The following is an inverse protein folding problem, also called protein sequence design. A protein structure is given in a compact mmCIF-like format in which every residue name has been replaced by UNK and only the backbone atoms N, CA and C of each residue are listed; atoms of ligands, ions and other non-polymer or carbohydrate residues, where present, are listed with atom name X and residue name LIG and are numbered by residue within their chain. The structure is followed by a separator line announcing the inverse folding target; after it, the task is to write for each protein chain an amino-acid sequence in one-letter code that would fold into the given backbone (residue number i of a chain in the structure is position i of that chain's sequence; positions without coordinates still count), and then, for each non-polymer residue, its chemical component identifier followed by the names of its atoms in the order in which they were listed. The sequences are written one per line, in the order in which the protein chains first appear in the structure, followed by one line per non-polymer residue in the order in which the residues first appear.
data_IF_344563168489
#
_entry.id   IF_344563168489
#
_cell.length_a   1.000
_cell.length_b   1.000
_cell.length_c   1.000
_cell.angle_alpha   90.00
_cell.angle_beta   90.00
_cell.angle_gamma   90.00
#
_symmetry.space_group_name_H-M   'P 1'
#
loop_
_entity.id
_entity.type
_entity.pdbx_description
1 polymer ?
#
# COMPACT_ATOMS: atom_id res chain seq x y z
N UNK A 1 2.44 0.90 -29.12
CA UNK A 1 2.58 1.13 -27.48
C UNK A 1 1.53 2.02 -27.33
N UNK A 2 0.75 2.05 -26.52
CA UNK A 2 -0.07 1.68 -25.85
C UNK A 2 -0.40 3.55 -25.40
N UNK A 3 -0.90 3.92 -24.99
CA UNK A 3 -1.50 5.54 -24.25
C UNK A 3 -1.12 5.32 -22.61
N UNK A 4 -0.39 6.44 -22.07
CA UNK A 4 -0.59 6.69 -20.89
C UNK A 4 -1.42 7.74 -20.62
N UNK A 5 -1.92 7.49 -19.18
CA UNK A 5 -2.56 8.57 -18.53
C UNK A 5 -2.35 9.48 -18.02
N UNK A 6 -2.62 10.92 -17.70
CA UNK A 6 -2.31 11.99 -17.16
C UNK A 6 -2.20 11.42 -15.71
N UNK A 7 -1.11 12.38 -15.08
CA UNK A 7 -0.78 12.11 -14.09
C UNK A 7 -2.34 11.63 -13.26
N UNK A 8 -3.13 12.83 -12.94
CA UNK A 8 -3.91 13.29 -11.79
C UNK A 8 -5.29 12.20 -12.21
N UNK A 9 -5.69 11.72 -13.72
CA UNK A 9 -6.06 10.54 -13.45
C UNK A 9 -5.78 9.33 -13.16
N UNK A 10 -4.47 8.82 -13.50
CA UNK A 10 -3.81 7.74 -12.87
C UNK A 10 -3.40 7.70 -11.14
N UNK A 11 -3.64 8.81 -10.63
CA UNK A 11 -3.38 9.02 -8.82
C UNK A 11 -4.94 8.63 -8.70
N UNK A 12 -6.05 8.92 -9.42
CA UNK A 12 -7.68 8.91 -8.90
C UNK A 12 -7.91 7.51 -9.34
N UNK A 13 -7.33 7.03 -10.37
CA UNK A 13 -7.53 5.07 -10.43
C UNK A 13 -6.71 4.67 -9.37
N UNK A 14 -5.38 4.86 -9.12
CA UNK A 14 -4.84 4.44 -7.91
C UNK A 14 -5.52 4.45 -6.41
N UNK A 15 -6.10 5.58 -6.47
CA UNK A 15 -6.68 5.71 -4.85
C UNK A 15 -8.03 4.72 -5.00
N UNK A 16 -8.87 5.04 -6.21
CA UNK A 16 -9.96 4.51 -6.40
C UNK A 16 -9.56 2.45 -5.83
N UNK A 17 -8.84 1.91 -6.61
CA UNK A 17 -8.47 0.62 -6.13
C UNK A 17 -7.82 0.43 -4.89
N UNK A 18 -7.77 1.29 -4.44
CA UNK A 18 -7.00 0.74 -3.27
C UNK A 18 -8.32 0.74 -1.92
N UNK A 19 -9.52 1.37 -2.40
CA UNK A 19 -10.38 1.33 -1.84
C UNK A 19 -10.90 0.15 -1.48
N UNK A 20 -10.82 -0.96 -3.25
CA UNK A 20 -11.34 -1.68 -3.49
C UNK A 20 -11.21 -3.24 -2.59
N UNK A 21 -9.75 -2.64 -1.67
CA UNK A 21 -8.84 -3.78 -1.79
C UNK A 21 -8.74 -3.63 -0.41
N UNK A 22 -8.51 -4.84 0.46
CA UNK A 22 -8.70 -5.03 2.20
C UNK A 22 -7.23 -5.35 2.48
N UNK A 23 -6.98 -6.18 1.68
CA UNK A 23 -5.55 -6.60 1.92
C UNK A 23 -4.32 -6.34 0.80
N UNK A 24 -3.00 -6.67 1.53
CA UNK A 24 -1.73 -6.53 0.24
C UNK A 24 -0.61 -7.28 1.22
N UNK A 25 0.58 -7.34 0.35
CA UNK A 25 1.49 -7.88 0.72
C UNK A 25 2.56 -7.00 0.68
N UNK A 26 3.06 -6.98 2.05
CA UNK A 26 4.44 -5.94 2.24
C UNK A 26 5.71 -6.83 2.57
N UNK A 27 6.36 -6.64 1.31
CA UNK A 27 7.81 -6.62 1.37
C UNK A 27 8.93 -6.04 1.87
N UNK A 28 9.63 -6.40 2.96
CA UNK A 28 10.58 -5.85 3.76
C UNK A 28 12.01 -6.73 3.45
N UNK A 29 13.22 -6.29 3.98
CA UNK A 29 14.68 -6.84 3.38
C UNK A 29 15.17 -5.86 4.16
N UNK A 30 15.99 -7.16 5.43
CA UNK A 30 17.54 -6.94 5.77
C UNK A 30 18.39 -7.69 5.93
N UNK A 31 19.94 -7.55 6.08
CA UNK A 31 20.93 -8.23 4.94
C UNK A 31 20.42 -9.41 4.38
N UNK A 32 20.08 -8.49 3.19
CA UNK A 32 19.19 -9.35 1.90
C UNK A 32 19.01 -10.53 2.23
N UNK A 33 17.65 -10.49 3.15
CA UNK A 33 17.39 -11.38 3.11
C UNK A 33 15.52 -11.07 3.64
N UNK A 34 15.07 -11.15 1.99
CA UNK A 34 14.03 -10.70 2.11
C UNK A 34 12.76 -11.64 2.43
N UNK A 35 11.15 -10.78 3.21
CA UNK A 35 10.52 -11.42 3.75
C UNK A 35 9.20 -10.41 3.37
N UNK A 36 8.19 -11.79 3.22
CA UNK A 36 6.84 -11.09 2.36
C UNK A 36 5.72 -11.52 3.67
N UNK A 37 4.95 -10.87 3.94
CA UNK A 37 3.44 -11.14 4.85
C UNK A 37 2.25 -10.17 3.92
N UNK A 38 1.35 -11.21 4.14
CA UNK A 38 -0.29 -10.40 3.82
C UNK A 38 -0.79 -10.22 5.07
N UNK A 39 -1.43 -8.71 4.80
CA UNK A 39 -1.62 -7.34 6.11
C UNK A 39 -2.77 -6.86 5.12
N UNK A 40 -3.94 -6.22 6.61
CA UNK A 40 -4.71 -5.44 6.16
C UNK A 40 -4.17 -4.05 6.43
N UNK A 41 -4.70 -3.29 4.97
CA UNK A 41 -4.10 -2.02 4.87
C UNK A 41 -5.04 -0.92 4.75
N UNK A 42 -4.68 0.16 5.57
CA UNK A 42 -5.70 1.09 5.53
C UNK A 42 -5.19 2.70 4.70
N UNK A 43 -6.07 3.03 3.81
CA UNK A 43 -5.45 3.80 2.71
C UNK A 43 -5.80 5.41 3.48
N UNK A 44 -5.16 6.36 3.22
CA UNK A 44 -5.40 7.99 2.78
C UNK A 44 -4.53 8.48 2.23
N UNK A 45 -5.12 8.87 1.06
CA UNK A 45 -4.74 9.02 -0.43
C UNK A 45 -4.20 7.87 -1.09
N UNK A 46 -2.73 8.37 -1.20
CA UNK A 46 -1.85 7.75 -1.54
C UNK A 46 -0.65 6.97 -0.78
N UNK A 47 -1.03 7.39 0.71
CA UNK A 47 -0.20 7.29 1.91
C UNK A 47 -1.00 5.47 2.41
N UNK A 48 -0.26 4.85 2.90
CA UNK A 48 -0.99 3.34 3.39
C UNK A 48 -0.07 2.76 4.64
N UNK A 49 -1.11 3.13 5.63
CA UNK A 49 -1.00 2.93 6.67
C UNK A 49 -1.35 0.89 7.04
N UNK A 50 -0.44 0.67 8.32
CA UNK A 50 -0.48 -1.11 8.41
C UNK A 50 -0.15 -1.03 9.90
N UNK A 51 -1.36 -1.89 10.54
CA UNK A 51 -1.29 -1.81 12.05
C UNK A 51 -0.74 -3.44 12.25
N UNK A 52 0.32 -3.90 13.01
CA UNK A 52 1.31 -4.35 13.57
C UNK A 52 1.62 -4.49 14.94
N UNK A 53 1.45 -5.48 15.80
CA UNK A 53 2.12 -6.35 16.86
C UNK A 53 3.79 -6.39 16.62
N UNK A 54 4.71 -5.98 15.98
CA UNK A 54 6.33 -6.17 15.78
C UNK A 54 6.17 -7.05 14.75
N UNK A 55 7.17 -8.15 15.46
CA UNK A 55 8.04 -9.14 14.37
C UNK A 55 9.30 -8.68 13.49
N UNK A 56 9.29 -9.85 12.22
CA UNK A 56 10.62 -9.63 11.39
C UNK A 56 10.56 -8.29 10.36
N UNK A 57 8.88 -8.23 10.18
CA UNK A 57 9.07 -6.99 9.26
C UNK A 57 9.18 -5.80 9.86
N UNK A 58 9.47 -5.32 11.28
CA UNK A 58 9.57 -4.32 12.04
C UNK A 58 10.81 -3.94 12.25
N UNK A 59 11.92 -5.19 12.52
CA UNK A 59 12.85 -5.26 12.50
C UNK A 59 13.60 -4.96 11.57
N UNK A 60 13.09 -5.39 10.74
CA UNK A 60 13.36 -5.45 8.98
C UNK A 60 13.54 -3.74 8.74
N UNK A 61 12.23 -3.23 9.07
CA UNK A 61 12.14 -2.04 8.75
C UNK A 61 13.12 -0.87 9.53
N UNK A 62 13.58 -0.89 10.71
CA UNK A 62 14.21 -0.46 11.71
C UNK A 62 15.97 -0.40 11.13
N UNK A 63 15.95 -1.58 10.46
CA UNK A 63 17.40 -1.50 9.70
C UNK A 63 17.15 -1.22 8.12
N UNK A 64 15.95 -1.45 7.58
CA UNK A 64 15.65 -0.50 6.48
C UNK A 64 14.89 -0.39 6.11
N UNK A 65 14.09 0.81 5.83
CA UNK A 65 13.00 1.30 5.91
C UNK A 65 12.29 1.08 4.22
N UNK A 66 13.44 0.69 3.40
CA UNK A 66 12.86 0.80 2.09
C UNK A 66 11.70 -0.83 2.12
N UNK A 67 10.50 -0.46 1.66
CA UNK A 67 9.81 -1.80 1.82
C UNK A 67 8.87 -1.59 -0.32
N UNK A 68 8.22 -2.55 -0.21
CA UNK A 68 7.54 -2.89 -1.24
C UNK A 68 6.17 -3.32 -1.60
N UNK A 69 5.21 -3.36 -1.33
CA UNK A 69 3.31 -3.90 -1.27
C UNK A 69 3.08 -4.35 -2.90
N UNK A 70 2.60 -5.30 -2.79
CA UNK A 70 1.75 -5.63 -3.94
C UNK A 70 0.80 -6.08 -3.40
N UNK A 71 -0.93 -5.57 -4.41
CA UNK A 71 -1.97 -6.61 -4.05
C UNK A 71 -2.52 -6.57 -5.54
N UNK A 72 -3.85 -7.22 -5.19
CA UNK A 72 -4.66 -7.38 -6.84
C UNK A 72 -5.87 -7.99 -6.29
N UNK A 73 -6.89 -7.23 -7.34
CA UNK A 73 -8.17 -8.13 -7.49
C UNK A 73 -7.71 -9.13 -7.54
N UNK A 74 -9.10 -10.35 -6.88
CA UNK A 74 -8.69 -11.98 -7.46
C UNK A 74 -8.57 -12.14 -8.77
N UNK A 75 -7.33 -12.93 -8.85
CA UNK A 75 -7.17 -13.39 -10.49
C UNK A 75 -8.27 -14.92 -10.97
N UNK A 76 -8.68 -14.50 -11.94
CA UNK A 76 -9.96 -16.00 -12.72
C UNK A 76 -9.37 -15.60 -13.97
N UNK A 77 -8.05 -14.91 -14.75
CA UNK A 77 -8.00 -15.20 -15.73
C UNK A 77 -6.59 -13.94 -16.41
N UNK A 78 -5.84 -14.26 -17.30
CA UNK A 78 -5.18 -12.70 -17.58
C UNK A 78 -5.91 -11.71 -18.16
N UNK A 79 -7.35 -12.00 -18.02
CA UNK A 79 -7.95 -10.72 -18.37
C UNK A 79 -8.62 -10.07 -17.42
N UNK A 80 -8.63 -10.24 -16.47
CA UNK A 80 -9.14 -10.34 -15.17
C UNK A 80 -7.69 -9.38 -14.29
N UNK A 81 -6.80 -9.67 -14.73
CA UNK A 81 -5.34 -9.30 -14.49
C UNK A 81 -5.49 -7.53 -13.99
N UNK A 82 -5.50 -7.49 -12.34
CA UNK A 82 -5.72 -5.80 -12.39
C UNK A 82 -5.06 -5.56 -10.73
N UNK A 83 -3.64 -4.95 -10.43
CA UNK A 83 -3.01 -4.56 -9.12
C UNK A 83 -2.39 -3.47 -9.35
N UNK A 84 -1.56 -3.02 -8.50
CA UNK A 84 -0.64 -2.27 -7.57
C UNK A 84 0.61 -2.50 -7.31
N UNK A 85 1.54 -2.36 -7.75
CA UNK A 85 3.55 -2.36 -7.59
C UNK A 85 3.73 -1.46 -6.50
N UNK A 86 4.04 -1.31 -5.50
CA UNK A 86 4.25 -0.04 -4.97
C UNK A 86 5.88 0.01 -4.38
N UNK A 87 6.93 0.62 -4.64
CA UNK A 87 7.76 0.82 -3.94
C UNK A 87 7.76 2.30 -2.89
N UNK A 88 8.21 2.35 -1.50
CA UNK A 88 8.43 3.33 -1.13
C UNK A 88 9.06 3.27 0.32
N UNK A 89 9.19 4.11 1.58
CA UNK A 89 9.70 3.66 2.50
C UNK A 89 8.80 3.83 3.67
N UNK A 90 8.71 2.78 5.41
CA UNK A 90 8.43 2.46 6.26
C UNK A 90 8.54 3.70 7.16
N UNK A 91 7.52 4.31 7.87
CA UNK A 91 7.79 4.75 9.37
C UNK A 91 7.08 4.05 10.03
N UNK A 92 7.91 4.04 11.28
CA UNK A 92 7.00 3.09 12.61
C UNK A 92 6.41 4.28 13.58
N UNK A 93 5.47 4.47 13.69
CA UNK A 93 4.46 5.31 14.72
C UNK A 93 4.05 4.52 15.90
N UNK A 94 4.53 4.46 17.10
CA UNK A 94 4.14 4.13 18.31
C UNK A 94 3.29 4.80 19.22
N UNK A 95 2.41 4.06 19.75
CA UNK A 95 1.25 4.64 20.59
C UNK A 95 1.49 5.88 21.33
N UNK A 96 0.87 6.90 20.87
CA UNK A 96 1.13 8.60 21.28
C UNK A 96 1.80 9.57 19.94
N UNK A 97 2.39 8.48 18.94
CA UNK A 97 2.67 9.39 17.91
C UNK A 97 2.10 9.69 17.04
N UNK A 98 2.38 10.87 16.30
CA UNK A 98 1.25 11.50 15.20
C UNK A 98 1.30 10.28 14.36
N UNK A 99 1.95 9.48 13.54
CA UNK A 99 2.13 8.34 13.16
C UNK A 99 0.86 7.42 13.41
N UNK A 100 1.12 7.25 14.13
CA UNK A 100 -0.10 6.43 15.33
C UNK A 100 -1.53 6.74 15.06
N UNK A 101 -1.61 8.32 15.63
CA UNK A 101 -2.61 8.59 15.25
C UNK A 101 -3.47 9.27 14.11
N UNK A 102 -2.33 9.06 12.82
CA UNK A 102 -3.05 9.28 11.47
C UNK A 102 -3.38 8.00 11.32
N UNK A 103 -2.75 6.74 11.27
CA UNK A 103 -3.19 5.15 11.02
C UNK A 103 -4.44 4.58 11.90
N UNK A 104 -4.55 5.41 13.35
CA UNK A 104 -6.22 5.02 13.95
C UNK A 104 -6.98 6.05 12.88
N UNK A 105 -6.71 7.31 12.50
CA UNK A 105 -7.82 7.88 11.69
C UNK A 105 -8.20 6.80 10.31
N UNK A 106 -6.88 6.47 9.33
CA UNK A 106 -7.75 5.81 8.46
C UNK A 106 -8.05 4.44 8.39
N UNK A 107 -7.81 3.81 9.87
CA UNK A 107 -8.42 2.46 10.27
C UNK A 107 -10.00 3.11 10.51
N UNK A 108 -10.31 3.78 11.34
CA UNK A 108 -11.70 4.71 11.34
C UNK A 108 -12.50 4.90 10.75
N UNK A 109 -11.69 5.32 9.43
CA UNK A 109 -13.16 5.46 8.33
C UNK A 109 -12.97 4.44 7.50
N UNK A 110 -12.02 3.57 7.23
CA UNK A 110 -12.16 2.03 6.73
C UNK A 110 -13.31 1.59 6.91
N UNK A 111 -13.12 0.83 8.41
CA UNK A 111 -14.45 0.23 9.33
C UNK A 111 -15.58 1.10 9.89
N UNK A 112 -15.66 2.33 9.42
CA UNK A 112 -16.69 2.63 9.84
C UNK A 112 -16.78 3.50 11.21
N UNK A 113 -15.96 3.31 12.27
CA UNK A 113 -16.01 3.59 13.82
C UNK A 113 -15.37 4.85 13.87
N UNK A 114 -15.75 5.25 15.28
CA UNK A 114 -15.37 6.14 16.07
C UNK A 114 -14.62 5.54 17.35
N UNK A 115 -13.39 6.25 17.83
CA UNK A 115 -12.72 6.48 18.49
C UNK A 115 -12.52 4.58 19.27
N UNK A 116 -11.78 3.81 18.45
CA UNK A 116 -11.34 2.82 18.76
C UNK A 116 -9.82 3.00 19.68
N UNK A 117 -9.76 2.10 20.40
CA UNK A 117 -8.44 2.01 21.10
C UNK A 117 -7.75 1.03 20.76
N UNK A 118 -6.61 0.55 20.78
CA UNK A 118 -5.24 -0.03 20.43
C UNK A 118 -4.52 -0.59 21.55
N UNK A 119 -4.10 -2.09 21.77
CA UNK A 119 -3.06 -2.28 22.46
C UNK A 119 -1.70 -1.67 22.87
N UNK A 120 -1.66 -1.43 23.75
CA UNK A 120 0.28 -0.59 23.68
C UNK A 120 1.11 -0.87 23.00
N UNK A 121 1.14 -2.22 22.61
CA UNK A 121 2.33 -3.27 22.02
C UNK A 121 2.08 -2.44 20.27
N UNK A 122 0.62 -2.44 20.10
CA UNK A 122 0.64 -1.59 18.39
C UNK A 122 1.47 -0.56 18.02
N UNK A 123 2.23 -1.32 16.84
CA UNK A 123 2.45 0.07 15.77
C UNK A 123 1.96 0.00 14.24
N UNK A 124 1.98 1.24 14.25
CA UNK A 124 1.71 1.81 13.23
C UNK A 124 2.92 1.91 12.10
N UNK A 125 2.37 1.26 11.11
CA UNK A 125 3.62 1.56 9.60
C UNK A 125 2.99 2.17 8.53
N UNK A 126 3.60 3.82 8.75
CA UNK A 126 3.28 4.52 7.50
C UNK A 126 3.93 4.72 6.28
N UNK A 127 3.30 3.77 5.11
CA UNK A 127 4.46 3.58 3.85
C UNK A 127 3.89 4.85 2.94
N UNK A 128 5.16 5.31 2.59
CA UNK A 128 5.38 6.54 2.00
C UNK A 128 5.71 6.14 0.28
N UNK A 129 4.64 6.43 -0.91
CA UNK A 129 5.19 5.85 -2.19
C UNK A 129 6.61 7.10 -2.91
N UNK A 130 7.16 5.88 -3.19
CA UNK A 130 8.10 6.78 -4.09
C UNK A 130 8.12 6.58 -5.81
N UNK A 131 7.44 5.15 -6.17
CA UNK A 131 6.39 4.68 -6.95
C UNK A 131 5.38 3.58 -7.41
N UNK A 132 4.57 3.93 -7.94
CA UNK A 132 3.32 3.16 -7.74
C UNK A 132 3.36 2.73 -9.28
N UNK A 133 3.24 1.48 -9.71
CA UNK A 133 2.82 0.41 -10.97
C UNK A 133 1.25 0.44 -10.94
N UNK A 134 0.56 0.62 -11.41
CA UNK A 134 -0.77 0.28 -11.51
C UNK A 134 -1.11 -0.64 -12.97
N UNK A 135 -1.21 -1.43 -12.56
CA UNK A 135 -1.59 -2.68 -13.85
C UNK A 135 -2.99 -3.33 -13.98
N UNK A 136 -3.35 -3.55 -15.51
CA UNK A 136 -4.59 -3.28 -15.77
C UNK A 136 -4.90 -4.33 -17.29
N UNK A 137 -4.97 -5.47 -17.23
CA UNK A 137 -5.11 -6.19 -18.46
C UNK A 137 -6.62 -5.54 -19.26
N UNK A 138 -7.19 -4.70 -19.14
CA UNK A 138 -8.58 -4.65 -19.65
C UNK A 138 -8.10 -3.17 -20.54
N UNK A 139 -6.94 -2.51 -20.31
CA UNK A 139 -6.54 -1.11 -20.48
C UNK A 139 -6.11 -1.41 -21.78
N UNK A 140 -5.59 -2.62 -22.10
CA UNK A 140 -5.28 -2.64 -23.85
C UNK A 140 -6.19 -2.39 -24.61
N UNK A 141 -7.61 -3.05 -24.17
CA UNK A 141 -8.94 -2.75 -25.20
C UNK A 141 -9.15 -1.58 -25.13
N UNK A 142 -8.84 -0.65 -24.97
CA UNK A 142 -8.88 0.78 -24.53
C UNK A 142 -7.71 1.78 -25.17
N UNK A 143 -6.84 0.99 -25.83
CA UNK A 143 -5.83 1.92 -26.75
C UNK A 143 -4.39 2.35 -25.29
N UNK A 144 -4.76 1.98 -24.38
CA UNK A 144 -3.73 2.06 -23.25
C UNK A 144 -2.49 1.17 -22.82
N UNK A 145 -1.66 1.62 -22.20
CA UNK A 145 -0.28 0.56 -21.99
C UNK A 145 -1.07 -0.16 -20.75
N UNK A 146 -0.80 -1.29 -20.24
CA UNK A 146 -1.18 -1.87 -19.25
C UNK A 146 -0.79 -1.35 -18.17
N UNK A 147 0.43 -1.33 -17.85
CA UNK A 147 1.29 -0.74 -16.78
C UNK A 147 1.45 0.48 -17.00
N UNK A 148 1.25 1.79 -16.23
CA UNK A 148 0.93 2.94 -15.92
C UNK A 148 1.58 3.24 -14.82
N UNK A 149 2.92 3.92 -14.82
CA UNK A 149 3.78 4.10 -13.65
C UNK A 149 3.53 5.76 -13.21
N UNK A 150 3.57 5.74 -11.85
CA UNK A 150 3.21 7.08 -11.03
C UNK A 150 4.35 7.10 -10.56
N UNK A 151 5.26 8.39 -10.64
CA UNK A 151 6.53 8.43 -9.85
C UNK A 151 6.50 9.63 -8.89
N UNK A 152 7.13 9.97 -7.77
CA UNK A 152 7.47 10.93 -7.01
C UNK A 152 8.65 11.24 -7.02
N UNK A 153 9.79 10.61 -7.48
CA UNK A 153 11.17 10.74 -7.66
C UNK A 153 11.43 12.00 -8.72
#
# INVERSE_FOLDING_TARGET
MGKEFNRKKLENMIRDFLKTQATCVIATCSDSIPRASTVEFFPAGLTIYIMTEGGRKVENIKKNPRVSIALSAPFTGWESLKGLQISGTAEIGRKGSEIFKEGIKAYEKRKGLKKISMPDFMNVLKIIPSEIDYIDAELEKKGYQIRQTLSFL
#
